data_IF_669759719504
#
_entry.id   IF_669759719504
#
_cell.length_a   1.000
_cell.length_b   1.000
_cell.length_c   1.000
_cell.angle_alpha   90.00
_cell.angle_beta   90.00
_cell.angle_gamma   90.00
#
_symmetry.space_group_name_H-M   'P 1'
#
loop_
_entity.id
_entity.type
_entity.pdbx_description
1 polymer ?
#
# COMPACT_ATOMS: atom_id res chain seq x y z
N UNK A 1 -14.84 -7.76 6.33
CA UNK A 1 -14.68 -8.32 5.46
C UNK A 1 -13.20 -8.42 4.37
N UNK A 2 -12.29 -9.15 3.95
CA UNK A 2 -11.42 -9.63 3.47
C UNK A 2 -11.62 -9.00 1.69
N UNK A 3 -9.94 -8.17 1.82
CA UNK A 3 -10.17 -8.14 -0.01
C UNK A 3 -10.55 -9.63 -0.63
N UNK A 4 -10.65 -9.13 -1.62
CA UNK A 4 -11.16 -10.43 -2.88
C UNK A 4 -9.27 -10.84 -3.29
N UNK A 5 -9.88 -11.93 -3.59
CA UNK A 5 -8.79 -12.91 -4.31
C UNK A 5 -8.26 -12.75 -5.54
N UNK A 6 -7.10 -12.21 -5.25
CA UNK A 6 -6.08 -11.70 -6.93
C UNK A 6 -6.47 -12.39 -7.97
N UNK A 7 -6.40 -11.89 -8.87
CA UNK A 7 -7.55 -12.17 -9.87
C UNK A 7 -8.60 -12.28 -10.24
N UNK A 8 -9.46 -12.01 -8.98
CA UNK A 8 -10.95 -11.76 -9.15
C UNK A 8 -11.29 -10.32 -9.76
N UNK A 9 -12.58 -10.24 -10.39
CA UNK A 9 -13.13 -8.85 -10.91
C UNK A 9 -12.78 -7.55 -9.85
N UNK A 10 -12.85 -7.71 -9.21
CA UNK A 10 -13.07 -6.19 -7.70
C UNK A 10 -12.08 -6.46 -7.36
N UNK A 11 -10.59 -7.47 -7.67
CA UNK A 11 -9.20 -7.24 -7.44
C UNK A 11 -8.40 -5.86 -8.31
N UNK A 12 -8.02 -5.05 -7.60
CA UNK A 12 -7.52 -3.65 -8.46
C UNK A 12 -6.01 -3.78 -8.66
N UNK A 13 -5.83 -5.02 -8.29
CA UNK A 13 -3.99 -6.00 -8.85
C UNK A 13 -4.58 -6.84 -9.46
N UNK A 14 -4.35 -6.39 -10.83
CA UNK A 14 -3.86 -7.84 -11.82
C UNK A 14 -2.47 -7.33 -12.12
N UNK A 15 -1.40 -8.25 -11.71
CA UNK A 15 -0.28 -8.33 -11.88
C UNK A 15 0.42 -8.96 -12.56
N UNK A 16 -0.44 -9.69 -12.48
CA UNK A 16 -0.24 -11.21 -13.28
C UNK A 16 -0.30 -11.65 -14.77
N UNK A 17 0.75 -11.97 -15.55
CA UNK A 17 0.11 -11.95 -16.97
C UNK A 17 -0.43 -13.29 -17.71
N UNK A 18 -0.60 -14.20 -16.75
CA UNK A 18 -0.83 -15.22 -17.04
C UNK A 18 -1.99 -16.05 -16.47
N UNK A 19 -3.15 -14.84 -16.37
CA UNK A 19 -4.44 -15.26 -15.45
C UNK A 19 -4.18 -15.17 -13.72
N UNK A 20 -3.04 -14.85 -13.26
CA UNK A 20 -3.33 -14.51 -11.86
C UNK A 20 -2.30 -14.66 -10.85
N UNK A 21 -1.95 -15.98 -11.25
CA UNK A 21 -0.94 -16.64 -9.87
C UNK A 21 0.50 -16.58 -10.37
N UNK A 22 0.98 -15.88 -11.27
CA UNK A 22 2.42 -15.62 -11.53
C UNK A 22 2.52 -14.49 -12.13
N UNK A 23 3.48 -13.75 -11.15
CA UNK A 23 3.93 -12.07 -11.49
C UNK A 23 5.20 -12.48 -11.97
N UNK A 24 5.53 -11.64 -13.50
CA UNK A 24 6.45 -11.23 -13.86
C UNK A 24 6.73 -10.55 -14.80
N UNK A 25 8.32 -10.08 -14.46
CA UNK A 25 9.18 -8.27 -14.58
C UNK A 25 9.68 -8.54 -15.75
N UNK A 26 9.89 -7.38 -16.27
CA UNK A 26 11.57 -7.38 -17.46
C UNK A 26 12.69 -6.45 -16.48
N UNK A 27 13.51 -6.69 -16.26
CA UNK A 27 14.73 -7.03 -15.33
C UNK A 27 15.36 -5.95 -16.80
N UNK A 28 15.96 -5.45 -16.22
CA UNK A 28 17.20 -4.38 -16.88
C UNK A 28 18.49 -4.56 -16.28
N UNK A 29 18.80 -5.92 -15.49
CA UNK A 29 19.97 -6.04 -14.60
C UNK A 29 20.98 -6.49 -16.03
N UNK A 30 22.37 -5.54 -15.87
CA UNK A 30 23.68 -6.09 -16.63
C UNK A 30 24.18 -8.12 -16.75
N UNK A 31 23.68 -7.99 -15.71
CA UNK A 31 23.60 -9.96 -15.49
C UNK A 31 22.85 -10.60 -16.40
N UNK A 32 21.22 -10.37 -16.50
CA UNK A 32 20.09 -10.57 -17.29
C UNK A 32 20.43 -10.62 -18.41
N UNK A 33 20.99 -9.14 -19.37
CA UNK A 33 21.02 -8.75 -20.39
C UNK A 33 21.99 -9.37 -20.90
N UNK A 34 23.50 -10.05 -20.36
CA UNK A 34 24.55 -10.89 -20.91
C UNK A 34 24.11 -11.11 -22.32
N UNK A 35 24.43 -10.42 -23.53
CA UNK A 35 24.53 -11.42 -24.31
C UNK A 35 25.02 -13.23 -24.62
N UNK A 36 24.22 -13.95 -24.90
CA UNK A 36 24.57 -15.44 -25.02
C UNK A 36 24.52 -15.46 -26.36
N UNK A 37 25.52 -16.21 -27.08
CA UNK A 37 25.33 -16.58 -28.71
C UNK A 37 24.14 -17.89 -28.76
N UNK A 38 23.27 -16.98 -29.83
CA UNK A 38 22.27 -18.37 -30.28
C UNK A 38 21.08 -18.34 -29.07
N UNK A 39 21.37 -17.68 -27.84
CA UNK A 39 19.97 -17.43 -27.00
C UNK A 39 19.32 -16.14 -26.93
N UNK A 40 20.16 -15.18 -27.42
CA UNK A 40 19.66 -13.58 -27.38
C UNK A 40 20.60 -13.50 -25.90
N UNK A 41 19.89 -13.19 -24.43
CA UNK A 41 20.52 -13.24 -23.33
C UNK A 41 20.43 -14.80 -22.53
N UNK A 42 20.91 -14.25 -20.91
CA UNK A 42 20.35 -14.84 -20.31
C UNK A 42 19.29 -16.08 -19.81
N UNK A 43 18.48 -15.06 -19.85
CA UNK A 43 16.92 -15.18 -19.68
C UNK A 43 16.38 -16.54 -20.90
N UNK A 44 17.04 -16.18 -22.42
CA UNK A 44 16.80 -16.89 -23.52
C UNK A 44 17.44 -18.08 -23.29
N UNK A 45 18.96 -18.37 -22.53
CA UNK A 45 19.71 -19.48 -22.47
C UNK A 45 18.65 -20.01 -21.51
N UNK A 46 18.62 -19.61 -20.09
CA UNK A 46 17.73 -20.87 -19.44
C UNK A 46 16.85 -21.05 -19.54
N UNK A 47 15.54 -20.47 -19.95
CA UNK A 47 14.92 -21.04 -20.68
C UNK A 47 14.66 -22.18 -22.06
N UNK A 48 15.78 -22.29 -22.24
CA UNK A 48 16.04 -23.16 -23.63
C UNK A 48 16.74 -24.50 -22.64
N UNK A 49 17.90 -23.65 -21.97
CA UNK A 49 18.51 -25.27 -21.22
C UNK A 49 17.15 -25.68 -20.32
N UNK A 50 16.15 -25.32 -19.35
CA UNK A 50 15.11 -25.81 -18.70
C UNK A 50 14.27 -26.82 -20.22
N UNK A 51 13.82 -26.28 -21.36
CA UNK A 51 13.36 -27.11 -21.88
C UNK A 51 14.11 -28.32 -22.44
N UNK A 52 14.82 -28.35 -22.48
CA UNK A 52 16.11 -29.81 -23.41
C UNK A 52 16.33 -30.52 -21.69
N UNK A 53 15.80 -32.09 -21.84
CA UNK A 53 15.98 -32.68 -20.74
C UNK A 53 17.20 -33.60 -20.45
N UNK A 54 17.96 -33.46 -21.35
CA UNK A 54 19.57 -34.02 -21.22
C UNK A 54 19.87 -32.72 -20.37
N UNK A 55 20.20 -31.67 -21.10
CA UNK A 55 21.11 -30.72 -20.10
C UNK A 55 20.16 -30.50 -18.55
N UNK A 56 19.18 -30.08 -18.62
CA UNK A 56 18.33 -30.13 -16.94
C UNK A 56 18.42 -31.10 -16.55
N UNK A 57 18.84 -32.24 -16.66
CA UNK A 57 19.76 -33.11 -16.02
C UNK A 57 21.01 -32.98 -15.21
N UNK A 58 21.49 -32.95 -16.21
CA UNK A 58 23.33 -32.51 -16.27
C UNK A 58 23.35 -31.76 -15.02
N UNK A 59 22.60 -30.37 -15.42
CA UNK A 59 22.93 -28.80 -14.74
C UNK A 59 21.81 -29.40 -13.16
N UNK A 60 20.76 -30.03 -13.64
CA UNK A 60 20.34 -30.30 -11.68
C UNK A 60 21.08 -30.61 -10.28
N UNK A 61 22.55 -31.67 -11.28
CA UNK A 61 23.55 -31.58 -10.08
C UNK A 61 24.25 -30.66 -9.47
N UNK A 62 24.15 -29.69 -10.14
CA UNK A 62 24.21 -28.14 -9.37
C UNK A 62 23.01 -27.56 -8.90
N UNK A 63 21.81 -28.45 -8.77
CA UNK A 63 21.14 -27.37 -8.19
C UNK A 63 20.17 -26.48 -8.87
N UNK A 64 20.66 -26.03 -9.93
CA UNK A 64 19.84 -25.38 -10.65
C UNK A 64 18.74 -26.33 -11.40
N UNK A 65 17.17 -25.76 -11.19
CA UNK A 65 16.14 -26.18 -11.39
C UNK A 65 15.58 -27.40 -10.27
N UNK A 66 16.24 -27.33 -8.87
CA UNK A 66 15.80 -28.29 -8.24
C UNK A 66 14.53 -28.49 -7.58
N UNK A 67 14.02 -27.46 -7.79
CA UNK A 67 12.69 -27.18 -8.02
C UNK A 67 11.46 -27.18 -9.02
N UNK A 68 12.03 -27.27 -10.18
CA UNK A 68 11.38 -27.55 -11.76
C UNK A 68 11.89 -26.04 -12.28
N UNK A 69 11.51 -26.03 -13.52
CA UNK A 69 11.88 -25.19 -14.42
C UNK A 69 11.22 -23.73 -14.25
N UNK A 70 11.85 -22.62 -13.98
CA UNK A 70 11.23 -21.50 -14.00
C UNK A 70 10.71 -20.93 -15.45
N UNK A 71 9.34 -20.86 -15.74
CA UNK A 71 8.75 -20.35 -16.70
C UNK A 71 9.08 -18.69 -16.85
N UNK A 72 9.27 -18.67 -18.14
CA UNK A 72 9.67 -17.13 -18.90
C UNK A 72 8.43 -16.78 -20.01
N UNK A 73 8.11 -15.50 -19.58
CA UNK A 73 6.79 -14.94 -20.73
C UNK A 73 7.66 -14.12 -21.57
N UNK A 74 7.82 -14.18 -22.84
CA UNK A 74 8.27 -13.08 -24.01
C UNK A 74 10.19 -13.22 -23.52
N UNK A 75 10.29 -11.84 -23.43
CA UNK A 75 11.58 -11.34 -22.65
C UNK A 75 11.33 -11.07 -21.04
N UNK A 76 10.07 -11.19 -20.06
CA UNK A 76 10.34 -11.39 -18.81
C UNK A 76 10.72 -12.70 -17.97
N UNK A 77 11.21 -12.15 -16.94
CA UNK A 77 11.34 -13.08 -15.71
C UNK A 77 10.34 -13.74 -14.80
N UNK A 78 9.63 -14.82 -14.81
CA UNK A 78 8.87 -14.93 -13.95
C UNK A 78 9.99 -14.22 -12.22
N UNK A 79 8.98 -13.60 -11.63
CA UNK A 79 9.57 -13.18 -10.50
C UNK A 79 8.81 -13.65 -8.83
N UNK A 80 7.33 -14.06 -9.06
CA UNK A 80 6.47 -14.64 -7.99
C UNK A 80 5.79 -15.66 -8.27
N UNK A 81 5.36 -16.44 -7.25
CA UNK A 81 3.99 -17.24 -7.96
C UNK A 81 3.08 -16.59 -6.51
N UNK A 82 1.52 -16.81 -6.61
CA UNK A 82 0.87 -16.50 -5.45
C UNK A 82 0.78 -17.66 -4.88
N UNK A 83 1.17 -17.39 -3.38
CA UNK A 83 1.04 -18.41 -2.62
C UNK A 83 -0.14 -18.67 -1.85
N UNK A 84 -0.13 -19.37 -0.53
CA UNK A 84 -1.58 -19.41 0.08
C UNK A 84 -1.20 -18.44 1.40
N UNK A 85 -2.64 -17.59 1.72
CA UNK A 85 -2.72 -16.63 2.85
C UNK A 85 -2.91 -17.19 4.03
N UNK A 86 -1.91 -16.26 4.68
CA UNK A 86 -1.70 -16.07 6.04
C UNK A 86 -2.65 -15.36 6.70
N UNK A 87 -4.00 -16.31 6.75
CA UNK A 87 -5.45 -15.47 7.34
C UNK A 87 -5.11 -15.17 8.93
N UNK A 88 -5.61 -14.54 9.28
CA UNK A 88 -5.87 -14.05 10.84
C UNK A 88 -6.58 -14.87 11.57
N UNK A 89 -6.61 -15.06 12.61
CA UNK A 89 -7.03 -16.44 13.20
C UNK A 89 -8.60 -15.30 13.72
N UNK A 90 -9.59 -16.40 13.83
CA UNK A 90 -11.24 -15.50 14.04
C UNK A 90 -11.45 -15.23 15.49
N UNK A 91 -10.57 -15.46 16.36
CA UNK A 91 -10.78 -15.18 17.82
C UNK A 91 -10.08 -13.89 18.00
N UNK A 92 -9.55 -13.49 19.75
CA UNK A 92 -8.73 -12.54 20.03
C UNK A 92 -9.24 -11.41 19.75
N UNK A 93 -10.31 -10.95 19.09
CA UNK A 93 -10.74 -9.63 19.03
C UNK A 93 -12.16 -9.23 19.93
N UNK A 94 -11.94 -8.14 20.70
CA UNK A 94 -12.22 -7.68 21.52
C UNK A 94 -12.13 -6.33 21.47
N UNK A 95 -13.12 -5.53 22.38
CA UNK A 95 -13.24 -4.04 22.80
C UNK A 95 -14.09 -3.37 23.69
N UNK A 96 -13.43 -2.47 23.98
CA UNK A 96 -14.69 -1.54 25.20
C UNK A 96 -14.40 -0.08 24.68
N UNK A 97 -15.87 0.32 24.90
CA UNK A 97 -16.25 1.61 25.12
C UNK A 97 -16.42 2.29 26.41
N UNK A 98 -16.53 3.14 26.94
CA UNK A 98 -16.98 3.92 27.68
C UNK A 98 -17.08 5.55 27.65
N UNK A 99 -18.22 6.06 27.59
CA UNK A 99 -18.79 7.13 27.23
C UNK A 99 -19.22 7.85 28.37
N UNK A 100 -19.21 9.11 28.88
CA UNK A 100 -19.75 9.94 30.27
C UNK A 100 -20.02 11.64 29.96
N UNK A 101 -21.19 11.71 30.15
CA UNK A 101 -21.64 12.97 29.82
C UNK A 101 -21.25 13.97 31.00
N UNK A 102 -20.54 15.04 30.78
CA UNK A 102 -20.41 16.00 32.11
C UNK A 102 -21.24 17.30 31.89
N UNK A 103 -22.49 17.24 32.42
CA UNK A 103 -23.75 18.22 32.52
C UNK A 103 -23.08 19.25 33.00
N UNK A 104 -22.18 19.56 33.57
CA UNK A 104 -21.94 21.35 34.13
C UNK A 104 -20.70 21.60 33.12
N UNK A 105 -20.09 20.51 31.81
CA UNK A 105 -19.43 20.88 31.29
C UNK A 105 -19.96 21.36 29.98
N UNK A 106 -21.32 22.19 29.89
CA UNK A 106 -21.72 21.88 28.91
C UNK A 106 -22.61 20.87 28.13
N UNK A 107 -22.61 19.89 28.85
CA UNK A 107 -22.83 18.50 28.69
C UNK A 107 -22.24 17.97 27.61
N UNK A 108 -20.84 17.74 27.82
CA UNK A 108 -19.59 17.63 27.17
C UNK A 108 -19.88 15.86 27.18
N UNK A 109 -19.75 14.83 26.10
CA UNK A 109 -19.20 13.88 25.60
C UNK A 109 -18.21 13.41 25.74
N UNK A 110 -17.28 13.22 26.93
CA UNK A 110 -16.14 11.96 26.79
C UNK A 110 -16.21 10.23 26.30
N UNK A 111 -15.35 10.22 25.46
CA UNK A 111 -15.22 8.69 25.42
C UNK A 111 -14.09 8.07 25.36
N UNK A 112 -13.52 7.27 26.02
CA UNK A 112 -12.68 6.05 25.99
C UNK A 112 -12.66 5.14 25.28
N UNK A 113 -11.96 4.56 24.23
CA UNK A 113 -11.81 3.38 23.79
C UNK A 113 -10.50 2.30 23.77
N UNK A 114 -11.20 1.08 23.88
CA UNK A 114 -9.61 0.20 23.83
C UNK A 114 -10.64 -0.76 23.07
N UNK A 115 -9.35 -1.01 21.92
CA UNK A 115 -10.16 -2.14 20.90
C UNK A 115 -8.62 -3.40 20.97
N UNK A 116 -8.79 -4.95 20.67
CA UNK A 116 -7.39 -5.34 19.64
C UNK A 116 -8.09 -6.00 18.60
N UNK A 117 -7.68 -5.61 17.17
CA UNK A 117 -8.54 -6.01 16.15
C UNK A 117 -7.30 -7.31 15.53
N UNK A 118 -7.67 -7.82 14.59
CA UNK A 118 -6.74 -8.28 13.36
C UNK A 118 -6.95 -7.22 12.24
N UNK A 119 -6.07 -7.10 11.30
CA UNK A 119 -6.09 -6.35 10.00
C UNK A 119 -7.24 -7.00 9.30
N UNK A 120 -7.61 -5.98 8.74
CA UNK A 120 -8.70 -6.31 7.54
C UNK A 120 -7.62 -6.61 6.12
N UNK A 121 -6.83 -5.21 6.05
CA UNK A 121 -6.15 -5.29 4.90
C UNK A 121 -4.79 -6.30 5.13
N UNK A 122 -4.09 -6.93 3.79
CA UNK A 122 -2.96 -7.83 4.25
C UNK A 122 -1.64 -6.96 4.11
N UNK A 123 -1.02 -7.14 4.29
CA UNK A 123 0.95 -7.24 3.80
C UNK A 123 1.12 -8.23 3.18
N UNK A 124 2.02 -7.69 2.59
CA UNK A 124 2.62 -9.02 2.10
C UNK A 124 3.73 -9.67 2.20
N UNK A 125 4.03 -10.83 2.53
CA UNK A 125 5.35 -11.52 2.63
C UNK A 125 5.53 -12.13 1.34
N UNK A 126 7.05 -13.02 1.49
CA UNK A 126 7.68 -13.52 0.49
C UNK A 126 8.28 -15.16 1.41
N UNK A 127 8.45 -15.70 0.47
CA UNK A 127 9.21 -17.19 0.77
C UNK A 127 10.00 -17.61 -0.39
N UNK A 128 10.83 -18.42 -0.48
CA UNK A 128 11.25 -19.68 -1.19
C UNK A 128 11.09 -20.97 -1.27
N UNK A 129 9.81 -20.74 -1.20
CA UNK A 129 9.09 -22.55 -1.34
C UNK A 129 9.54 -23.67 -0.84
N UNK A 130 10.49 -23.65 -0.30
CA UNK A 130 11.50 -24.48 -0.24
C UNK A 130 12.80 -24.61 -0.87
N UNK A 131 13.11 -23.99 -1.78
CA UNK A 131 14.27 -23.87 -2.77
C UNK A 131 15.28 -24.35 -1.72
N UNK A 132 16.60 -25.07 -2.76
CA UNK A 132 17.60 -25.85 -1.94
C UNK A 132 18.81 -25.03 -2.23
N UNK A 133 19.06 -24.17 -3.23
CA UNK A 133 19.94 -23.46 -3.32
C UNK A 133 20.79 -24.08 -4.91
N UNK A 134 22.01 -23.38 -5.46
CA UNK A 134 22.85 -23.72 -6.10
C UNK A 134 23.87 -23.98 -5.60
N UNK A 135 24.89 -25.22 -6.13
CA UNK A 135 26.46 -25.03 -5.46
C UNK A 135 27.38 -24.26 -7.24
N UNK A 136 26.84 -23.01 -6.73
CA UNK A 136 27.70 -21.90 -7.50
C UNK A 136 28.94 -22.55 -8.42
N UNK A 137 29.85 -23.05 -7.95
CA UNK A 137 31.52 -23.86 -7.80
C UNK A 137 31.48 -24.63 -8.46
N UNK A 138 29.95 -25.53 -8.72
CA UNK A 138 29.98 -26.28 -9.71
C UNK A 138 29.56 -25.89 -11.10
N UNK A 139 28.16 -25.23 -10.78
CA UNK A 139 27.49 -24.39 -11.92
C UNK A 139 28.41 -23.65 -12.72
N UNK A 140 29.64 -22.60 -11.66
CA UNK A 140 30.75 -21.84 -12.77
C UNK A 140 31.33 -23.14 -13.41
N UNK A 141 32.62 -24.05 -12.97
CA UNK A 141 33.05 -24.84 -13.62
C UNK A 141 32.46 -25.91 -14.97
N UNK A 142 31.23 -25.86 -14.68
CA UNK A 142 30.36 -26.77 -15.85
C UNK A 142 30.61 -25.68 -17.21
N UNK A 143 30.22 -24.25 -16.50
CA UNK A 143 30.02 -23.66 -17.85
C UNK A 143 30.99 -22.82 -18.38
N UNK A 144 32.63 -23.08 -17.86
CA UNK A 144 33.77 -22.73 -18.35
C UNK A 144 34.14 -23.20 -19.06
N UNK A 145 33.69 -24.69 -19.78
CA UNK A 145 33.76 -25.12 -21.02
C UNK A 145 32.72 -24.09 -22.10
N UNK A 146 31.86 -23.79 -21.79
CA UNK A 146 30.89 -23.31 -23.12
C UNK A 146 31.30 -21.62 -22.78
N UNK A 147 31.51 -20.89 -22.01
CA UNK A 147 31.58 -19.54 -21.61
C UNK A 147 33.11 -18.91 -21.61
N UNK A 148 34.72 -20.09 -20.95
CA UNK A 148 35.58 -19.45 -20.81
C UNK A 148 35.31 -18.72 -19.45
N UNK A 149 35.86 -17.10 -19.43
CA UNK A 149 36.06 -16.28 -18.49
C UNK A 149 34.53 -15.39 -18.37
N UNK A 150 33.35 -15.68 -18.85
CA UNK A 150 32.39 -15.23 -18.31
C UNK A 150 31.38 -16.47 -17.90
N UNK A 151 31.91 -17.27 -17.37
CA UNK A 151 31.18 -18.44 -16.69
C UNK A 151 30.72 -18.13 -15.08
N UNK A 152 31.57 -17.24 -15.04
CA UNK A 152 30.77 -16.82 -13.67
C UNK A 152 29.86 -15.56 -13.45
N UNK A 153 29.75 -14.94 -14.36
CA UNK A 153 28.50 -13.90 -14.63
C UNK A 153 27.75 -14.67 -15.20
N UNK A 154 27.43 -15.41 -16.15
CA UNK A 154 26.50 -16.28 -16.48
C UNK A 154 25.56 -17.59 -15.39
N UNK A 155 26.67 -18.02 -14.53
CA UNK A 155 26.08 -18.53 -13.31
C UNK A 155 25.37 -17.88 -12.57
N UNK A 156 25.93 -16.21 -12.42
CA UNK A 156 25.37 -15.56 -11.68
C UNK A 156 23.78 -15.54 -12.29
N UNK A 157 23.80 -15.24 -13.52
CA UNK A 157 22.27 -14.92 -14.30
C UNK A 157 21.62 -15.74 -14.43
N UNK A 158 21.52 -17.26 -14.50
CA UNK A 158 21.13 -18.09 -14.42
C UNK A 158 20.17 -18.73 -12.73
N UNK A 159 21.39 -18.29 -11.98
CA UNK A 159 20.61 -18.55 -10.84
C UNK A 159 20.10 -17.12 -10.06
N UNK A 160 19.93 -16.19 -10.80
CA UNK A 160 18.96 -15.26 -10.54
C UNK A 160 17.45 -15.48 -11.13
N UNK A 161 17.75 -15.98 -12.28
CA UNK A 161 16.45 -16.48 -12.74
C UNK A 161 15.86 -17.45 -11.82
N UNK A 162 16.58 -18.49 -11.42
CA UNK A 162 16.15 -19.44 -10.79
C UNK A 162 15.80 -19.43 -9.26
N UNK A 163 15.92 -18.19 -8.77
CA UNK A 163 15.84 -17.92 -7.40
C UNK A 163 14.34 -17.13 -7.34
N UNK A 164 14.32 -15.82 -8.20
CA UNK A 164 13.40 -15.59 -8.90
C UNK A 164 12.16 -16.08 -8.94
N UNK A 165 12.42 -17.04 -10.15
CA UNK A 165 11.47 -18.11 -9.77
C UNK A 165 10.66 -18.85 -8.88
N UNK A 166 11.01 -19.10 -8.33
CA UNK A 166 10.77 -19.75 -6.92
C UNK A 166 10.07 -18.82 -5.36
N UNK A 167 10.35 -17.59 -6.07
CA UNK A 167 9.70 -16.97 -4.77
C UNK A 167 8.12 -17.02 -5.03
N UNK A 168 7.60 -17.24 -3.44
CA UNK A 168 6.45 -17.43 -3.33
C UNK A 168 5.71 -16.26 -2.68
N UNK A 169 4.73 -15.31 -2.77
CA UNK A 169 4.22 -14.02 -2.56
C UNK A 169 3.23 -14.92 -1.86
N UNK A 170 2.97 -13.97 -0.29
CA UNK A 170 1.81 -14.24 0.51
C UNK A 170 0.74 -13.04 1.38
N UNK A 171 -0.17 -12.83 0.88
CA UNK A 171 -0.96 -12.14 1.92
C UNK A 171 -1.29 -12.52 3.29
N UNK A 172 -0.59 -11.91 3.91
CA UNK A 172 -0.47 -11.94 5.94
C UNK A 172 -1.19 -10.37 6.38
N UNK A 173 -2.40 -11.33 6.88
CA UNK A 173 -3.43 -10.33 7.64
C UNK A 173 -2.72 -10.31 9.46
N UNK A 174 -2.17 -8.97 9.71
CA UNK A 174 -1.47 -8.79 11.06
C UNK A 174 -2.60 -9.02 12.07
N UNK A 175 -2.12 -9.68 13.35
CA UNK A 175 -3.04 -9.99 14.32
C UNK A 175 -2.80 -9.13 15.30
N UNK A 176 -3.17 -9.04 16.22
CA UNK A 176 -3.55 -8.55 17.43
C UNK A 176 -2.98 -6.59 17.60
N UNK A 177 -3.36 -6.08 16.70
CA UNK A 177 -3.31 -4.74 16.84
C UNK A 177 -3.96 -4.14 17.99
N UNK A 178 -3.50 -3.29 18.84
CA UNK A 178 -4.15 -2.40 19.65
C UNK A 178 -4.34 -1.46 19.35
N UNK A 179 -5.63 -0.84 19.80
CA UNK A 179 -6.04 1.15 19.51
C UNK A 179 -6.26 1.44 20.63
N UNK A 180 -5.98 2.48 21.26
CA UNK A 180 -6.62 3.08 22.55
C UNK A 180 -6.83 4.28 22.15
N UNK A 181 -8.63 5.01 22.33
CA UNK A 181 -8.78 6.22 22.07
C UNK A 181 -9.66 6.96 23.22
N UNK A 182 -9.31 8.26 22.78
CA UNK A 182 -9.96 9.10 23.61
C UNK A 182 -10.87 9.81 22.57
N UNK A 183 -12.16 10.40 22.76
CA UNK A 183 -12.57 11.30 21.95
C UNK A 183 -13.77 12.06 22.94
N UNK A 184 -13.73 13.86 22.76
CA UNK A 184 -14.88 14.57 23.01
C UNK A 184 -16.09 15.00 21.98
N UNK A 185 -16.59 15.65 22.37
CA UNK A 185 -17.94 16.49 22.18
C UNK A 185 -18.64 17.33 23.13
N UNK A 186 -18.45 18.46 22.53
CA UNK A 186 -18.69 20.11 23.32
C UNK A 186 -19.65 20.85 22.36
N UNK A 187 -20.99 21.75 22.98
CA UNK A 187 -20.93 22.62 22.47
C UNK A 187 -20.85 23.64 23.18
N UNK A 188 -20.40 25.06 22.24
CA UNK A 188 -19.71 26.10 23.04
C UNK A 188 -20.64 27.28 22.00
N UNK A 189 -21.94 27.66 22.60
CA UNK A 189 -22.67 28.76 21.90
C UNK A 189 -23.42 28.09 20.37
N UNK A 190 -22.95 28.72 19.30
CA UNK A 190 -23.17 28.26 18.04
C UNK A 190 -22.38 26.74 17.57
N UNK A 191 -21.25 26.69 17.99
CA UNK A 191 -19.71 25.76 17.88
C UNK A 191 -20.41 24.53 18.59
N UNK A 192 -20.27 23.43 17.48
CA UNK A 192 -20.48 22.13 18.05
C UNK A 192 -18.64 21.36 17.63
N UNK A 193 -17.83 21.85 19.17
CA UNK A 193 -16.45 21.22 19.10
C UNK A 193 -16.37 19.61 19.11
N UNK A 194 -15.46 19.18 18.39
CA UNK A 194 -15.39 17.78 18.90
C UNK A 194 -13.66 17.12 18.69
N UNK A 195 -13.31 16.65 18.95
CA UNK A 195 -11.95 16.05 18.86
C UNK A 195 -11.67 14.40 18.97
N UNK A 196 -10.72 13.76 18.80
CA UNK A 196 -9.98 12.27 18.61
C UNK A 196 -8.93 12.16 18.95
N UNK A 197 -8.06 11.39 19.45
CA UNK A 197 -6.81 10.63 19.40
C UNK A 197 -7.41 8.95 19.27
N UNK A 198 -6.46 8.61 18.81
CA UNK A 198 -6.01 7.13 18.70
C UNK A 198 -4.94 6.57 18.38
N UNK A 199 -4.02 5.93 19.58
CA UNK A 199 -3.06 5.39 19.41
C UNK A 199 -2.91 4.23 19.23
N UNK A 200 -1.99 3.19 18.56
CA UNK A 200 -1.68 2.17 18.11
C UNK A 200 -0.47 2.03 18.30
N UNK A 201 0.02 1.47 19.41
CA UNK A 201 0.88 0.69 19.64
C UNK A 201 2.17 -0.17 18.85
N UNK A 202 1.28 -0.77 18.30
CA UNK A 202 1.92 -2.48 17.26
C UNK A 202 1.22 -1.59 15.78
N UNK A 203 1.03 -0.75 15.31
CA UNK A 203 0.51 -0.51 13.83
C UNK A 203 1.45 -1.47 12.93
N UNK A 204 0.97 -2.43 11.89
CA UNK A 204 1.64 -2.73 11.02
C UNK A 204 1.88 -1.77 9.66
N UNK A 205 3.46 -1.10 9.39
CA UNK A 205 3.08 -0.45 7.91
C UNK A 205 3.93 -1.02 7.06
N UNK A 206 4.02 -0.38 5.45
CA UNK A 206 4.72 -1.09 4.79
C UNK A 206 5.88 -0.47 4.59
N UNK A 207 7.53 -1.25 4.88
CA UNK A 207 8.53 -1.22 4.56
C UNK A 207 9.43 -0.67 3.09
N UNK A 208 8.50 -1.79 2.16
CA UNK A 208 9.79 -1.69 1.27
C UNK A 208 8.57 -1.52 -0.41
N UNK A 209 8.26 -0.60 -1.37
CA UNK A 209 8.03 -1.18 -2.70
C UNK A 209 8.26 -2.13 -2.94
N UNK A 210 7.12 -2.69 -3.89
CA UNK A 210 7.62 -4.17 -4.12
C UNK A 210 8.95 -4.27 -5.38
N UNK A 211 8.86 -3.24 -6.40
CA UNK A 211 10.03 -3.14 -7.10
C UNK A 211 11.67 -3.34 -6.20
N UNK A 212 11.14 -2.59 -5.10
CA UNK A 212 12.78 -2.39 -4.30
C UNK A 212 13.08 -3.83 -3.71
N UNK A 213 12.22 -4.63 -3.50
CA UNK A 213 12.39 -5.49 -2.85
C UNK A 213 12.52 -6.69 -3.80
N UNK A 214 11.83 -6.53 -5.39
CA UNK A 214 12.61 -7.75 -6.28
C UNK A 214 13.73 -7.30 -6.59
N UNK A 215 14.24 -5.76 -6.22
CA UNK A 215 15.35 -5.18 -7.05
C UNK A 215 16.81 -6.13 -5.86
N UNK A 216 16.67 -5.67 -4.60
CA UNK A 216 17.59 -6.14 -3.25
C UNK A 216 17.36 -7.59 -3.88
N UNK A 217 16.42 -8.43 -3.83
CA UNK A 217 16.62 -9.95 -4.11
C UNK A 217 17.17 -10.39 -5.25
N UNK A 218 17.10 -9.64 -7.01
CA UNK A 218 17.54 -10.09 -7.85
C UNK A 218 19.47 -9.45 -7.23
N UNK A 219 19.64 -8.37 -7.01
CA UNK A 219 21.17 -8.38 -6.97
C UNK A 219 21.76 -9.25 -5.74
N UNK A 220 21.05 -10.07 -4.97
CA UNK A 220 21.36 -11.10 -3.91
C UNK A 220 21.21 -12.08 -4.22
N UNK A 221 20.74 -12.47 -5.29
CA UNK A 221 20.10 -13.75 -5.77
C UNK A 221 21.40 -14.85 -5.96
N UNK A 222 22.24 -14.45 -6.47
CA UNK A 222 23.83 -15.33 -6.71
C UNK A 222 23.87 -16.01 -5.15
N UNK A 223 24.04 -15.08 -4.50
CA UNK A 223 24.47 -15.26 -3.28
C UNK A 223 23.58 -16.23 -2.00
N UNK A 224 22.51 -15.23 -2.38
CA UNK A 224 21.26 -16.53 -1.84
C UNK A 224 21.19 -18.19 -2.30
N UNK A 225 21.25 -17.94 -3.57
CA UNK A 225 21.44 -19.39 -4.02
C UNK A 225 22.28 -20.25 -3.65
N UNK A 226 23.93 -19.86 -3.76
CA UNK A 226 24.72 -20.41 -2.79
C UNK A 226 24.61 -20.64 -1.13
N UNK A 227 23.23 -20.18 -0.51
CA UNK A 227 23.02 -20.10 0.52
C UNK A 227 23.72 -19.51 1.76
N UNK A 228 24.01 -18.10 1.08
CA UNK A 228 24.92 -17.17 2.09
C UNK A 228 23.11 -16.45 2.14
N UNK A 229 23.80 -15.63 3.46
CA UNK A 229 22.24 -14.56 4.36
C UNK A 229 22.53 -13.24 3.35
N UNK A 230 21.74 -12.67 3.02
CA UNK A 230 21.54 -11.62 2.52
C UNK A 230 20.83 -10.46 2.92
N UNK A 231 21.01 -9.29 2.61
CA UNK A 231 19.79 -8.59 3.13
C UNK A 231 18.67 -7.79 2.16
N UNK A 232 18.09 -8.23 2.44
CA UNK A 232 16.28 -7.71 1.64
C UNK A 232 15.71 -6.51 2.81
N UNK A 233 15.37 -5.95 2.14
CA UNK A 233 14.00 -4.77 2.84
C UNK A 233 14.80 -4.99 4.12
N UNK A 234 15.79 -4.07 4.82
CA UNK A 234 16.55 -4.38 5.94
C UNK A 234 16.80 -5.55 6.45
N UNK A 235 16.04 -6.78 6.16
CA UNK A 235 15.90 -7.98 7.29
C UNK A 235 17.25 -9.06 6.43
N UNK A 236 17.63 -9.66 7.39
CA UNK A 236 18.68 -10.47 6.94
C UNK A 236 18.33 -11.75 6.79
N UNK A 237 18.39 -12.58 5.46
CA UNK A 237 17.76 -13.65 4.98
C UNK A 237 18.43 -14.44 4.10
N UNK A 238 18.25 -15.83 4.85
CA UNK A 238 18.53 -17.19 4.19
C UNK A 238 17.47 -17.87 3.19
N UNK A 239 17.67 -18.80 2.84
CA UNK A 239 17.03 -19.87 1.91
C UNK A 239 15.94 -20.40 2.23
N UNK A 240 15.59 -20.61 3.73
CA UNK A 240 14.65 -21.03 4.56
C UNK A 240 13.80 -19.38 5.21
N UNK A 241 13.81 -18.34 5.01
CA UNK A 241 13.57 -16.69 5.76
C UNK A 241 12.68 -16.80 5.33
N UNK A 242 11.34 -15.91 6.05
CA UNK A 242 10.01 -15.29 5.38
C UNK A 242 10.34 -14.14 5.38
N UNK A 243 10.21 -13.25 4.20
CA UNK A 243 10.57 -11.90 4.17
C UNK A 243 9.45 -11.28 4.29
N UNK A 244 9.17 -10.94 5.80
CA UNK A 244 7.46 -9.65 5.77
C UNK A 244 7.99 -8.22 5.28
N UNK A 245 7.18 -7.70 4.21
CA UNK A 245 7.06 -6.17 3.95
C UNK A 245 6.52 -5.66 5.00
N UNK A 246 6.92 -5.72 6.38
CA UNK A 246 5.83 -5.00 7.14
C UNK A 246 6.70 -4.74 8.60
N UNK A 247 6.71 -3.54 9.16
CA UNK A 247 7.08 -3.35 10.36
C UNK A 247 5.84 -2.53 11.58
N UNK A 248 6.05 -3.36 12.80
CA UNK A 248 4.99 -3.04 13.80
C UNK A 248 5.83 -1.34 14.31
N UNK A 249 4.65 -0.22 14.19
CA UNK A 249 5.18 1.13 14.97
C UNK A 249 4.16 1.41 15.51
N UNK A 250 4.53 2.62 16.40
CA UNK A 250 3.81 3.58 16.82
C UNK A 250 3.31 4.56 16.24
N UNK A 251 2.00 4.75 16.56
CA UNK A 251 1.26 5.50 15.75
C UNK A 251 -0.09 5.93 16.28
N UNK A 252 0.15 7.23 16.38
CA UNK A 252 -1.53 8.34 16.36
C UNK A 252 -1.89 9.10 15.48
N UNK A 253 -3.19 8.31 15.54
CA UNK A 253 -4.21 9.63 14.75
C UNK A 253 -5.08 10.93 15.47
N UNK A 254 -5.20 11.65 14.94
CA UNK A 254 -6.00 12.81 15.75
C UNK A 254 -6.35 13.55 15.03
N UNK A 255 -7.46 14.22 15.07
CA UNK A 255 -8.82 14.84 14.94
C UNK A 255 -9.29 16.38 15.47
N UNK A 256 -9.07 17.23 14.94
CA UNK A 256 -10.02 18.51 15.99
C UNK A 256 -11.16 19.04 14.84
N UNK A 257 -12.23 19.21 15.10
CA UNK A 257 -13.03 19.57 14.04
C UNK A 257 -14.34 20.41 14.96
N UNK A 258 -14.80 21.59 14.33
CA UNK A 258 -15.34 22.26 14.46
C UNK A 258 -17.07 22.18 13.66
N UNK A 259 -18.22 22.01 14.04
CA UNK A 259 -19.71 22.69 13.32
C UNK A 259 -19.82 24.08 13.88
N UNK A 260 -19.93 24.86 12.99
CA UNK A 260 -20.06 26.23 13.44
C UNK A 260 -21.43 26.39 12.64
N UNK A 261 -22.87 26.94 13.42
CA UNK A 261 -23.53 27.71 12.52
C UNK A 261 -24.12 29.07 12.47
N UNK A 262 -23.90 29.41 11.40
CA UNK A 262 -23.93 30.95 11.33
C UNK A 262 -25.72 31.62 11.33
N UNK A 263 -25.92 30.93 11.61
CA UNK A 263 -27.66 31.09 11.12
C UNK A 263 -28.02 31.78 9.75
N UNK A 264 -29.28 32.70 9.82
CA UNK A 264 -29.59 33.21 8.27
C UNK A 264 -28.03 34.66 7.78
N UNK A 265 -28.14 34.50 6.90
CA UNK A 265 -27.22 35.48 6.22
C UNK A 265 -26.62 34.72 4.64
N UNK A 266 -26.13 36.38 3.94
CA UNK A 266 -26.05 36.11 2.38
C UNK A 266 -27.13 35.87 1.89
N UNK A 267 -28.33 35.95 1.77
CA UNK A 267 -29.44 35.80 1.33
C UNK A 267 -30.01 34.07 1.65
N UNK A 268 -29.12 33.35 2.50
CA UNK A 268 -29.59 32.28 2.80
C UNK A 268 -30.39 32.62 4.16
N UNK A 269 -31.49 31.11 4.42
CA UNK A 269 -32.25 31.44 5.57
C UNK A 269 -31.42 30.44 6.36
N UNK A 270 -30.32 29.78 6.24
CA UNK A 270 -29.75 29.15 7.22
C UNK A 270 -28.15 28.73 6.25
N UNK A 271 -27.38 29.06 7.11
CA UNK A 271 -26.13 28.92 7.08
C UNK A 271 -25.03 27.72 8.13
N UNK A 272 -24.15 26.60 7.50
CA UNK A 272 -23.09 26.14 8.57
C UNK A 272 -22.21 26.25 7.91
N UNK A 273 -20.61 25.94 8.71
CA UNK A 273 -19.39 25.36 8.12
C UNK A 273 -18.94 24.32 8.96
N UNK A 274 -17.84 23.19 8.40
CA UNK A 274 -17.65 22.23 8.88
C UNK A 274 -16.07 22.80 8.89
N UNK A 275 -15.16 22.42 9.63
CA UNK A 275 -13.66 22.49 10.20
C UNK A 275 -13.41 21.26 10.53
N UNK A 276 -12.46 21.15 9.75
CA UNK A 276 -11.83 19.32 10.68
C UNK A 276 -10.02 19.74 10.50
N UNK A 277 -9.55 19.29 11.05
CA UNK A 277 -7.88 19.07 11.41
C UNK A 277 -7.50 17.99 11.42
N UNK A 278 -6.79 16.83 10.77
CA UNK A 278 -6.63 15.67 11.04
C UNK A 278 -4.86 15.71 10.78
N UNK A 279 -4.28 14.75 11.97
CA UNK A 279 -3.07 14.58 12.00
C UNK A 279 -2.23 13.16 11.77
N UNK A 280 -1.67 12.49 11.36
CA UNK A 280 -1.11 11.25 11.32
C UNK A 280 0.49 11.40 12.14
N UNK A 281 0.51 10.84 13.12
CA UNK A 281 2.28 10.72 14.04
C UNK A 281 2.80 9.17 14.06
N UNK A 282 3.62 8.60 13.27
CA UNK A 282 4.20 7.31 13.46
C UNK A 282 5.77 7.91 14.06
N UNK A 283 6.15 6.79 15.49
CA UNK A 283 6.79 6.65 16.02
C UNK A 283 7.35 5.39 16.42
N UNK A 284 8.95 5.12 17.01
CA UNK A 284 9.06 3.88 17.10
C UNK A 284 10.32 3.35 16.31
N UNK A 285 10.26 4.09 15.06
CA UNK A 285 11.14 3.25 13.45
C UNK A 285 11.85 4.53 13.11
N UNK A 286 13.35 4.15 12.54
CA UNK A 286 13.53 5.10 11.92
C UNK A 286 12.82 5.50 10.07
N UNK A 287 11.95 4.89 10.33
CA UNK A 287 11.13 4.64 8.98
C UNK A 287 12.04 4.97 7.79
N UNK A 288 13.55 3.82 7.65
CA UNK A 288 14.39 3.64 6.50
C UNK A 288 15.08 2.29 6.69
N UNK A 289 15.66 1.87 5.90
CA UNK A 289 16.48 0.39 6.10
C UNK A 289 17.57 0.89 4.91
N UNK A 290 18.52 -0.03 5.01
CA UNK A 290 19.79 -0.36 4.10
C UNK A 290 19.26 -1.22 3.50
N UNK A 291 19.55 -0.78 1.92
CA UNK A 291 19.21 -1.83 1.04
C UNK A 291 20.54 -2.80 0.65
N UNK A 292 20.29 -3.73 -0.33
CA UNK A 292 20.95 -4.94 -1.13
C UNK A 292 22.62 -3.98 -1.26
N UNK A 293 22.68 -3.29 -1.97
CA UNK A 293 23.23 -2.15 -2.64
C UNK A 293 23.99 -1.40 -1.83
N UNK A 294 23.52 -1.42 -0.36
CA UNK A 294 24.12 -0.72 0.87
C UNK A 294 23.69 1.15 0.80
N UNK A 295 22.72 1.43 -0.01
CA UNK A 295 22.03 2.55 0.05
C UNK A 295 21.29 2.81 1.05
N UNK A 296 20.71 3.93 1.34
CA UNK A 296 19.38 4.43 2.15
C UNK A 296 17.79 4.14 1.14
N UNK A 297 17.00 3.23 1.94
CA UNK A 297 15.79 3.44 1.16
C UNK A 297 14.70 3.38 2.34
N UNK A 298 13.58 4.70 1.99
CA UNK A 298 12.75 4.74 3.32
C UNK A 298 11.63 4.20 3.34
N UNK A 299 10.66 4.54 3.97
CA UNK A 299 9.35 3.11 4.16
C UNK A 299 8.46 3.65 2.89
N UNK A 300 7.90 2.83 2.08
CA UNK A 300 6.76 2.87 1.31
C UNK A 300 5.35 2.97 1.61
N UNK A 301 5.00 2.70 3.03
CA UNK A 301 3.81 2.59 3.14
C UNK A 301 3.02 1.35 2.83
N UNK A 302 1.60 1.39 3.14
CA UNK A 302 0.76 0.29 2.62
C UNK A 302 0.27 0.33 1.37
N UNK A 303 -0.17 -0.17 0.78
CA UNK A 303 -0.98 0.06 -0.46
C UNK A 303 -0.39 0.93 -1.49
N UNK A 304 0.64 1.68 -1.29
CA UNK A 304 0.93 3.44 -1.96
C UNK A 304 1.68 2.23 -3.44
N UNK A 305 0.91 2.31 -4.35
CA UNK A 305 1.49 2.03 -5.77
C UNK A 305 2.32 3.42 -6.20
N UNK A 306 2.49 4.47 -5.78
CA UNK A 306 2.77 5.68 -6.58
C UNK A 306 4.31 5.79 -6.21
N UNK A 307 4.48 4.93 -5.15
CA UNK A 307 6.17 4.99 -4.65
C UNK A 307 7.05 4.33 -5.53
N UNK A 308 7.38 4.49 -6.15
CA UNK A 308 8.12 3.91 -7.46
C UNK A 308 9.67 3.23 -6.78
N UNK A 309 10.40 4.07 -5.99
CA UNK A 309 11.44 3.99 -5.24
C UNK A 309 12.20 4.35 -3.77
N UNK A 310 12.18 3.95 -2.93
CA UNK A 310 12.53 4.09 -1.94
C UNK A 310 13.80 4.72 -1.88
N UNK A 311 14.28 5.71 -3.14
CA UNK A 311 15.68 6.90 -2.88
C UNK A 311 15.34 8.41 -2.58
N UNK A 312 13.79 8.14 -3.13
CA UNK A 312 13.15 9.59 -2.95
C UNK A 312 12.43 9.86 -1.51
N UNK A 313 13.28 10.47 -0.44
CA UNK A 313 12.87 10.99 1.11
C UNK A 313 10.66 11.76 0.81
N UNK A 314 11.06 12.67 -0.15
CA UNK A 314 10.05 13.52 -0.68
C UNK A 314 8.76 12.53 -1.05
N UNK A 315 8.76 11.25 -1.69
CA UNK A 315 8.08 10.42 -1.94
C UNK A 315 7.22 9.45 -1.16
N UNK A 316 8.15 9.22 -0.05
CA UNK A 316 8.19 8.30 0.71
C UNK A 316 7.11 8.63 2.24
N UNK A 317 7.37 7.41 3.05
CA UNK A 317 5.78 7.83 4.13
C UNK A 317 6.74 8.73 5.54
N UNK A 318 6.16 9.87 5.39
CA UNK A 318 6.67 10.52 6.59
C UNK A 318 6.40 10.36 8.08
N UNK A 319 7.15 10.83 8.79
CA UNK A 319 6.65 10.38 10.27
C UNK A 319 5.70 11.51 10.90
N UNK A 320 5.40 12.41 10.24
CA UNK A 320 4.59 13.72 10.85
C UNK A 320 3.56 13.70 9.36
N UNK A 321 2.24 13.60 9.75
CA UNK A 321 1.53 14.08 8.26
C UNK A 321 0.25 14.82 8.88
N UNK A 322 -0.37 15.84 7.79
CA UNK A 322 -1.31 16.72 8.16
C UNK A 322 -2.35 16.98 7.19
N UNK A 323 -3.35 17.05 7.24
CA UNK A 323 -4.48 17.55 6.25
C UNK A 323 -5.53 18.31 7.30
N UNK A 324 -6.58 18.83 6.28
CA UNK A 324 -7.98 19.64 6.89
C UNK A 324 -8.55 19.37 5.90
N UNK A 325 -10.21 19.22 6.13
CA UNK A 325 -11.28 19.67 5.66
C UNK A 325 -11.91 20.64 6.12
N UNK A 326 -12.70 22.09 5.17
CA UNK A 326 -13.60 22.69 5.53
C UNK A 326 -14.99 22.24 4.31
N UNK A 327 -15.71 23.09 4.82
CA UNK A 327 -17.11 22.82 4.13
C UNK A 327 -18.12 24.05 4.63
N UNK A 328 -18.43 24.56 3.62
CA UNK A 328 -19.83 26.00 4.14
C UNK A 328 -20.90 25.00 2.73
N UNK A 329 -22.06 25.50 3.91
CA UNK A 329 -23.38 25.01 3.03
C UNK A 329 -24.18 26.21 3.46
N UNK A 330 -25.40 26.63 2.56
CA UNK A 330 -26.19 27.69 2.87
C UNK A 330 -27.62 27.03 2.36
N UNK A 331 -28.44 27.43 2.88
CA UNK A 331 -30.18 26.47 2.34
C UNK A 331 -30.70 28.03 2.01
N UNK A 332 -31.67 28.11 1.26
CA UNK A 332 -32.74 28.98 0.85
C UNK A 332 -34.00 27.57 0.86
N UNK A 333 -34.63 28.39 2.04
CA UNK A 333 -36.36 27.21 2.00
C UNK A 333 -36.97 27.84 0.84
N UNK A 334 -38.17 27.37 0.56
CA UNK A 334 -39.20 27.43 -0.08
C UNK A 334 -38.95 28.11 -1.41
N UNK A 335 -37.96 27.76 -2.08
CA UNK A 335 -37.60 28.36 -3.22
C UNK A 335 -38.29 28.46 -4.56
N UNK A 336 -39.15 27.27 -4.49
CA UNK A 336 -40.14 26.77 -4.68
C UNK A 336 -41.57 25.83 -4.04
N UNK A 337 -42.54 25.79 -4.33
CA UNK A 337 -43.70 25.17 -3.01
C UNK A 337 -42.51 23.92 -2.37
N UNK A 338 -42.31 24.01 -1.41
CA UNK A 338 -42.13 22.66 -1.10
C UNK A 338 -40.50 22.70 -1.14
N UNK A 339 -39.58 23.25 -2.33
CA UNK A 339 -38.68 22.60 -2.45
C UNK A 339 -37.52 23.40 -1.74
N UNK A 340 -36.70 22.79 -0.64
CA UNK A 340 -35.48 23.69 -0.36
C UNK A 340 -34.24 23.54 -1.62
N UNK A 341 -33.16 24.69 -1.18
CA UNK A 341 -32.00 24.77 -2.35
C UNK A 341 -30.95 24.89 -1.32
N UNK A 342 -29.88 23.85 -1.37
CA UNK A 342 -28.85 24.05 -0.66
C UNK A 342 -27.46 23.94 -1.42
N UNK A 343 -27.15 24.75 -1.75
CA UNK A 343 -25.34 25.31 -2.26
C UNK A 343 -24.58 24.56 -1.76
N UNK A 344 -23.51 24.06 -1.74
CA UNK A 344 -22.23 23.54 -0.70
C UNK A 344 -20.73 23.77 -1.54
N UNK A 345 -19.93 24.26 -0.69
CA UNK A 345 -18.16 24.32 -1.22
C UNK A 345 -17.58 23.50 -0.27
N UNK A 346 -16.90 22.41 -0.62
CA UNK A 346 -16.30 21.54 0.40
C UNK A 346 -14.71 21.59 -0.34
N UNK A 347 -13.83 21.83 0.85
CA UNK A 347 -12.22 21.81 0.35
C UNK A 347 -11.28 21.02 1.12
N UNK A 348 -10.60 20.35 1.11
CA UNK A 348 -9.71 19.62 1.49
C UNK A 348 -8.04 20.00 0.61
N UNK A 349 -7.03 19.87 1.71
CA UNK A 349 -6.00 20.01 1.62
C UNK A 349 -4.81 19.19 2.56
N UNK A 350 -4.32 18.49 1.91
CA UNK A 350 -3.12 17.44 2.21
C UNK A 350 -1.59 18.51 2.59
N UNK A 351 -1.24 19.33 3.35
CA UNK A 351 -0.43 20.62 3.39
C UNK A 351 0.80 20.20 4.09
N UNK A 352 1.35 18.77 4.51
CA UNK A 352 2.23 18.21 5.23
C UNK A 352 2.43 16.82 5.19
N UNK A 353 3.31 16.17 4.42
CA UNK A 353 3.93 14.89 4.72
C UNK A 353 2.72 13.93 3.79
N UNK A 354 3.49 12.62 4.12
CA UNK A 354 2.68 11.28 3.10
C UNK A 354 2.42 10.21 4.47
N UNK A 355 1.30 9.99 4.33
CA UNK A 355 0.49 8.79 5.16
C UNK A 355 1.46 7.44 4.50
N UNK A 356 1.60 6.57 5.31
CA UNK A 356 1.80 5.52 5.67
C UNK A 356 0.44 4.88 4.85
N UNK A 357 -0.38 5.53 5.03
CA UNK A 357 -2.22 4.55 4.38
C UNK A 357 -1.78 5.23 2.97
N UNK A 358 -2.48 4.50 1.75
CA UNK A 358 -2.55 4.98 0.50
C UNK A 358 -3.94 5.75 0.67
N UNK A 359 -4.01 7.08 0.22
CA UNK A 359 -5.21 7.42 -0.73
C UNK A 359 -5.59 8.48 1.35
N UNK A 360 -4.95 8.90 2.48
CA UNK A 360 -5.30 9.40 3.38
C UNK A 360 -4.34 10.50 2.95
N UNK A 361 -3.62 10.57 3.47
CA UNK A 361 -2.43 12.17 3.36
C UNK A 361 -1.45 12.28 2.16
N UNK A 362 -1.21 13.09 1.11
CA UNK A 362 -0.29 13.05 0.32
C UNK A 362 0.23 14.66 -0.09
N UNK A 363 1.54 15.04 0.57
CA UNK A 363 1.84 16.52 0.58
C UNK A 363 1.20 16.53 -0.82
N UNK A 364 0.66 17.93 -1.02
CA UNK A 364 0.47 19.25 -1.65
C UNK A 364 -0.27 18.78 -2.40
N UNK A 365 -1.42 17.73 -2.38
CA UNK A 365 -2.29 17.58 -2.75
C UNK A 365 -3.82 17.96 -2.44
N UNK A 366 -4.46 18.56 -3.06
CA UNK A 366 -5.85 19.04 -3.09
C UNK A 366 -6.94 18.70 -3.81
N UNK A 367 -8.32 18.86 -3.14
CA UNK A 367 -9.49 18.76 -3.89
C UNK A 367 -10.47 20.04 -2.98
N UNK A 368 -11.06 20.43 -4.42
CA UNK A 368 -12.46 21.14 -3.83
C UNK A 368 -13.68 20.01 -4.89
N UNK A 369 -14.84 20.73 -4.05
CA UNK A 369 -16.36 20.45 -4.42
C UNK A 369 -17.31 20.96 -4.34
N UNK A 370 -17.84 21.35 -5.30
CA UNK A 370 -18.78 22.66 -5.52
C UNK A 370 -19.98 21.44 -5.74
N UNK A 371 -21.25 21.85 -4.99
CA UNK A 371 -22.72 20.99 -5.04
C UNK A 371 -23.40 22.01 -5.00
N UNK A 372 -25.14 21.66 -5.40
CA UNK A 372 -25.99 21.90 -5.17
C UNK A 372 -27.12 20.90 -5.11
N UNK A 373 -27.84 21.05 -3.88
CA UNK A 373 -28.50 19.75 -3.48
C UNK A 373 -29.96 20.51 -3.24
N UNK A 374 -31.21 19.79 -4.13
CA UNK A 374 -32.83 20.70 -4.15
C UNK A 374 -33.37 18.97 -2.91
N UNK A 375 -34.39 19.87 -2.37
CA UNK A 375 -34.77 18.82 -1.88
C UNK A 375 -36.31 19.10 -1.72
N UNK A 376 -37.09 18.01 -1.88
CA UNK A 376 -38.69 18.69 -2.16
C UNK A 376 -39.48 17.39 -0.92
N UNK A 377 -40.18 18.37 -0.52
CA UNK A 377 -41.00 18.21 0.76
C UNK A 377 -40.20 16.94 1.72
N UNK A 378 -38.70 16.66 2.11
CA UNK A 378 -38.09 15.32 2.58
C UNK A 378 -38.52 14.12 1.55
N UNK A 379 -39.12 14.61 0.68
CA UNK A 379 -39.46 12.97 -0.09
C UNK A 379 -38.11 12.68 -1.14
N UNK A 380 -37.95 13.79 -2.03
CA UNK A 380 -37.27 13.56 -3.10
C UNK A 380 -36.13 14.69 -3.00
N UNK A 381 -34.85 14.14 -3.06
CA UNK A 381 -33.71 15.14 -2.87
C UNK A 381 -32.51 14.74 -4.29
N UNK A 382 -32.19 15.71 -4.79
CA UNK A 382 -31.52 15.49 -6.02
C UNK A 382 -30.14 16.41 -5.97
N UNK A 383 -28.92 15.78 -6.02
CA UNK A 383 -27.68 16.62 -6.13
C UNK A 383 -26.92 16.61 -7.51
N UNK A 384 -26.06 17.51 -7.55
CA UNK A 384 -25.30 18.02 -8.79
C UNK A 384 -23.94 18.59 -7.92
N UNK A 385 -22.97 17.81 -8.41
CA UNK A 385 -21.69 17.93 -7.76
C UNK A 385 -20.75 17.90 -9.12
N UNK A 386 -19.64 18.97 -8.70
CA UNK A 386 -18.39 18.84 -9.28
C UNK A 386 -17.43 18.69 -8.59
N UNK A 387 -16.00 17.95 -8.76
CA UNK A 387 -15.29 18.02 -8.07
C UNK A 387 -13.70 17.75 -8.76
N UNK A 388 -12.73 18.56 -8.47
CA UNK A 388 -11.19 18.98 -8.92
C UNK A 388 -10.53 18.20 -7.87
N UNK A 389 -9.70 17.34 -8.74
CA UNK A 389 -8.50 16.41 -8.12
C UNK A 389 -7.11 17.85 -8.41
N UNK A 390 -6.02 18.27 -7.65
CA UNK A 390 -5.11 18.84 -8.08
C UNK A 390 -3.34 18.74 -7.13
N UNK A 391 -2.42 19.09 -7.19
CA UNK A 391 -1.66 18.86 -6.67
C UNK A 391 -0.68 17.88 -6.20
N UNK A 392 0.12 17.08 -5.52
CA UNK A 392 0.61 16.23 -4.95
C UNK A 392 1.12 15.29 -5.84
N UNK A 393 1.22 16.05 -7.00
CA UNK A 393 2.38 15.83 -8.25
C UNK A 393 2.01 13.85 -8.70
N UNK A 394 3.11 13.48 -9.04
CA UNK A 394 2.88 12.11 -9.56
C UNK A 394 2.35 11.28 -8.32
N UNK A 395 2.33 11.39 -7.07
CA UNK A 395 1.71 10.74 -6.26
C UNK A 395 0.28 10.86 -6.28
N UNK A 396 -0.57 11.59 -6.38
CA UNK A 396 -1.86 12.01 -6.26
C UNK A 396 -2.32 11.18 -7.53
N UNK A 397 -2.87 9.89 -7.22
CA UNK A 397 -3.39 9.32 -8.45
C UNK A 397 -5.05 9.60 -9.09
N UNK A 398 -5.31 10.76 -7.87
CA UNK A 398 -6.74 11.52 -8.58
C UNK A 398 -6.55 12.53 -9.44
N UNK A 399 -5.47 13.08 -9.51
CA UNK A 399 -5.35 14.59 -10.39
C UNK A 399 -5.68 14.54 -11.57
N UNK A 400 -5.78 13.39 -12.22
CA UNK A 400 -6.74 13.66 -13.33
C UNK A 400 -8.18 13.26 -13.97
N UNK A 401 -8.76 12.70 -12.68
CA UNK A 401 -10.56 11.99 -11.91
C UNK A 401 -11.30 13.18 -11.72
N UNK A 402 -11.06 14.38 -12.37
CA UNK A 402 -12.14 15.39 -12.20
C UNK A 402 -13.26 15.08 -12.70
N UNK A 403 -14.41 14.75 -12.12
CA UNK A 403 -16.12 14.29 -12.27
C UNK A 403 -16.70 15.80 -12.06
N UNK A 404 -18.15 14.97 -12.70
CA UNK A 404 -19.22 15.37 -12.26
C UNK A 404 -20.55 13.88 -11.93
N UNK A 405 -21.05 14.65 -10.65
CA UNK A 405 -21.82 14.05 -10.20
C UNK A 405 -23.06 14.23 -9.94
N UNK A 406 -23.98 13.36 -10.33
CA UNK A 406 -25.30 13.17 -10.29
C UNK A 406 -25.86 12.53 -9.31
N UNK A 407 -26.75 12.37 -8.16
CA UNK A 407 -27.42 11.50 -7.41
C UNK A 407 -28.83 12.29 -7.50
N UNK A 408 -29.87 11.22 -7.43
CA UNK A 408 -31.29 11.15 -7.14
C UNK A 408 -31.91 10.27 -5.73
N UNK A 409 -32.38 10.53 -4.84
CA UNK A 409 -32.88 9.78 -3.98
C UNK A 409 -34.02 9.98 -3.99
N UNK A 410 -35.15 9.00 -3.54
CA UNK A 410 -36.48 9.10 -3.09
C UNK A 410 -36.74 8.18 -1.95
N UNK A 411 -37.04 8.68 -0.57
CA UNK A 411 -37.67 8.76 0.52
C UNK A 411 -39.29 8.00 0.49
N UNK A 412 -38.99 6.83 0.94
CA UNK A 412 -40.47 6.60 0.79
C UNK A 412 -41.74 6.60 2.20
#
# INVERSE_FOLDING_TARGET
>A
TRIDPVGTFYSQTDLFADGGNTGYNNFTDTALDTPVPGFGNVIGLYSALGNNPLLNQTLSTTGLYANGVTPTFGNTVKVASVGKDYNARNDGQFGFAFRYIAEQLNSTEFGVYMVNYHAKEPTISADLGGYKGIDMNALTNLLTGVAGSQAGQLANGLATVDVLGNIQAHRRYAEDIRMYGFSFNTTLGQASVFGEVAYRPNLPIGVAATNDLIGDLANGAAAAAAGQTINIGGQQVTLASQINNAERVEAFNTSLGTIYNFGPGLSFDSMFGVFELASEHLRGSSLHYTAYDGSTRYYAGTGNFSYVSGGDRADQVNRDSYSYTAMINGTWNDVYAGVNVSPYVVYKDDFQGNSYQAGNTIEGRKAYTLGIKANYQNKLEAELQYTEFYGGGQDNGLRDRDNIGFNLKYFL
#
